data_IF_489499928814
#
_entry.id   IF_489499928814
#
_cell.length_a   1.000
_cell.length_b   1.000
_cell.length_c   1.000
_cell.angle_alpha   90.00
_cell.angle_beta   90.00
_cell.angle_gamma   90.00
#
_symmetry.space_group_name_H-M   'P 1'
#
loop_
_entity.id
_entity.type
_entity.pdbx_description
1 polymer ?
#
# COMPACT_ATOMS: atom_id res chain seq x y z
N UNK A 1 24.58 10.90 -14.77
CA UNK A 1 24.27 11.73 -13.94
C UNK A 1 23.39 11.57 -12.82
N UNK A 2 24.09 11.54 -11.93
CA UNK A 2 23.42 11.54 -10.35
C UNK A 2 22.15 11.50 -9.75
N UNK A 3 21.03 10.70 -9.81
CA UNK A 3 19.97 10.30 -9.01
C UNK A 3 19.77 10.70 -7.96
N UNK A 4 19.78 12.24 -7.11
CA UNK A 4 19.18 12.64 -6.42
C UNK A 4 18.90 11.85 -5.49
N UNK A 5 19.19 10.79 -4.53
CA UNK A 5 18.11 10.12 -3.28
C UNK A 5 17.15 10.80 -3.09
N UNK A 6 15.96 11.01 -3.49
CA UNK A 6 15.01 11.47 -2.37
C UNK A 6 15.48 11.49 -1.13
N UNK A 7 15.47 12.42 -0.01
CA UNK A 7 15.94 13.00 1.09
C UNK A 7 14.83 11.99 1.77
N UNK A 8 15.40 11.63 3.00
CA UNK A 8 14.56 10.53 4.00
C UNK A 8 13.22 11.18 4.58
N UNK A 9 12.08 11.01 3.40
CA UNK A 9 11.12 11.82 3.98
C UNK A 9 10.47 11.17 5.15
N UNK A 10 10.21 12.01 6.23
CA UNK A 10 9.16 11.57 7.52
C UNK A 10 8.04 11.67 7.45
N UNK A 11 7.46 10.75 7.48
CA UNK A 11 5.75 10.71 7.54
C UNK A 11 5.06 10.10 8.84
N UNK A 12 4.74 10.88 9.25
CA UNK A 12 3.98 10.44 10.54
C UNK A 12 4.67 10.15 11.89
N UNK A 13 6.54 10.55 11.72
CA UNK A 13 7.27 10.45 12.77
C UNK A 13 8.21 8.79 12.54
N UNK A 14 7.76 8.51 11.11
CA UNK A 14 8.93 7.52 10.65
C UNK A 14 9.40 7.97 9.78
N UNK A 15 10.61 7.60 9.10
CA UNK A 15 11.49 7.42 8.12
C UNK A 15 11.23 6.65 6.67
N UNK A 16 11.11 7.19 5.89
CA UNK A 16 11.38 6.19 4.70
C UNK A 16 11.95 5.33 4.69
N UNK A 17 13.08 5.07 4.78
CA UNK A 17 14.26 4.18 5.18
C UNK A 17 13.84 3.44 5.95
N UNK A 18 13.62 3.72 7.81
CA UNK A 18 12.98 3.03 8.22
C UNK A 18 11.95 1.86 8.11
N UNK A 19 10.63 2.47 7.64
CA UNK A 19 9.48 2.15 6.59
C UNK A 19 9.75 1.04 6.37
N UNK A 20 10.54 1.31 4.67
CA UNK A 20 11.06 0.39 3.79
C UNK A 20 11.90 -0.91 4.52
N UNK A 21 13.06 -0.60 5.72
CA UNK A 21 13.45 -1.49 6.00
C UNK A 21 12.28 -2.78 6.51
N UNK A 22 11.85 -1.84 7.49
CA UNK A 22 10.47 -2.66 8.38
C UNK A 22 9.78 -3.38 7.40
N UNK A 23 9.21 -2.85 6.17
CA UNK A 23 8.43 -3.99 5.51
C UNK A 23 9.07 -4.74 4.59
N UNK A 24 10.10 -4.84 4.20
CA UNK A 24 10.82 -5.85 4.03
C UNK A 24 11.32 -6.89 4.75
N UNK A 25 11.66 -6.52 6.04
CA UNK A 25 11.81 -7.45 7.31
C UNK A 25 10.65 -8.46 7.21
N UNK A 26 9.23 -7.54 7.71
CA UNK A 26 8.41 -8.64 7.64
C UNK A 26 7.28 -8.86 6.87
N UNK A 27 7.13 -8.25 5.82
CA UNK A 27 6.30 -8.36 4.94
C UNK A 27 7.50 -9.80 3.58
N UNK A 28 8.61 -8.79 3.56
CA UNK A 28 9.32 -10.12 2.09
C UNK A 28 10.56 -10.65 2.85
N UNK A 29 10.50 -10.89 4.08
CA UNK A 29 11.65 -12.24 4.59
C UNK A 29 12.63 -11.72 4.28
N UNK A 30 12.98 -10.12 4.80
CA UNK A 30 14.67 -9.41 4.68
C UNK A 30 15.17 -9.33 3.17
N UNK A 31 14.37 -9.68 2.13
CA UNK A 31 15.10 -9.73 0.83
C UNK A 31 14.58 -8.44 0.08
N UNK A 32 15.15 -7.72 0.12
CA UNK A 32 14.74 -6.39 -0.68
C UNK A 32 14.68 -6.67 -2.09
N UNK A 33 15.12 -7.34 -2.79
CA UNK A 33 14.57 -7.69 -4.30
C UNK A 33 13.29 -8.40 -4.18
N UNK A 34 12.55 -8.87 -3.38
CA UNK A 34 11.26 -9.46 -3.32
C UNK A 34 10.49 -8.21 -3.15
N UNK A 35 10.47 -7.46 -2.34
CA UNK A 35 9.96 -5.49 -2.28
C UNK A 35 10.25 -5.16 -3.92
N UNK A 36 10.87 -5.45 -4.50
CA UNK A 36 11.80 -4.23 -6.16
C UNK A 36 10.73 -5.30 -7.32
N UNK A 37 10.53 -6.56 -7.20
CA UNK A 37 9.86 -7.35 -7.55
C UNK A 37 8.27 -6.96 -7.43
N UNK A 38 7.81 -7.05 -6.52
CA UNK A 38 6.34 -6.65 -5.53
C UNK A 38 6.19 -5.39 -6.51
N UNK A 39 6.76 -3.83 -6.33
CA UNK A 39 7.26 -2.86 -7.25
C UNK A 39 6.77 -2.94 -8.45
N UNK A 40 7.51 -3.73 -9.09
CA UNK A 40 7.72 -3.79 -10.71
C UNK A 40 6.13 -4.32 -11.36
N UNK A 41 5.31 -5.68 -10.02
CA UNK A 41 4.54 -6.25 -10.53
C UNK A 41 3.43 -5.12 -10.43
N UNK A 42 3.47 -4.26 -9.26
CA UNK A 42 2.44 -3.02 -9.33
C UNK A 42 2.41 -2.12 -10.44
N UNK A 43 3.75 -2.09 -11.02
CA UNK A 43 3.98 -0.39 -11.77
C UNK A 43 3.16 -1.41 -13.24
N UNK A 44 3.92 -2.30 -13.40
CA UNK A 44 2.92 -3.30 -15.09
C UNK A 44 1.71 -3.12 -15.09
N UNK A 45 0.96 -3.03 -13.71
CA UNK A 45 -0.60 -3.51 -14.09
C UNK A 45 -1.38 -2.20 -13.66
N UNK A 46 -0.45 -0.98 -13.43
CA UNK A 46 -1.37 0.06 -13.34
C UNK A 46 -1.46 0.86 -14.35
N UNK A 47 -2.47 2.14 -14.55
CA UNK A 47 -2.73 2.79 -15.43
C UNK A 47 -1.59 4.07 -15.23
N UNK A 48 -1.54 4.88 -16.39
CA UNK A 48 -0.30 5.59 -16.17
C UNK A 48 -0.80 6.70 -15.34
N UNK A 49 0.58 7.77 -14.51
CA UNK A 49 0.12 8.59 -13.39
C UNK A 49 -0.52 7.76 -12.07
N UNK A 50 -0.62 6.66 -12.20
CA UNK A 50 -1.18 6.34 -10.73
C UNK A 50 -0.34 5.75 -9.58
N UNK A 51 -0.29 6.48 -8.67
CA UNK A 51 0.53 5.97 -7.47
C UNK A 51 0.10 4.76 -6.96
N UNK A 52 1.43 4.48 -6.00
CA UNK A 52 0.89 3.10 -4.88
C UNK A 52 1.54 3.09 -4.09
N UNK A 53 1.30 3.44 -3.16
CA UNK A 53 1.77 3.32 -1.35
C UNK A 53 1.26 2.15 -0.27
N UNK A 54 2.23 1.56 0.23
CA UNK A 54 2.20 0.60 1.43
C UNK A 54 1.68 1.18 2.40
N UNK A 55 0.33 1.04 3.19
CA UNK A 55 0.09 1.12 4.52
C UNK A 55 -0.17 0.05 5.93
N UNK A 56 -1.05 0.91 6.83
CA UNK A 56 -1.24 -0.32 8.01
C UNK A 56 0.29 -1.20 8.68
N UNK A 57 -0.37 -2.22 9.23
CA UNK A 57 0.58 -2.94 9.90
C UNK A 57 2.23 -3.18 9.55
N UNK A 58 2.22 -3.97 8.18
CA UNK A 58 3.14 -3.82 8.02
C UNK A 58 4.44 -2.65 7.61
N UNK A 59 4.05 -1.31 7.47
CA UNK A 59 4.48 0.20 7.76
C UNK A 59 4.93 0.39 9.11
N UNK A 60 4.19 0.18 10.38
CA UNK A 60 4.03 0.52 11.13
C UNK A 60 4.74 -0.71 12.50
N UNK A 61 4.46 -1.68 12.28
CA UNK A 61 4.81 -2.96 12.56
C UNK A 61 3.61 -3.36 13.84
N UNK A 62 2.67 -3.27 13.76
CA UNK A 62 1.58 -2.89 14.61
C UNK A 62 0.17 -2.91 13.85
N UNK A 63 -0.78 -3.52 14.36
CA UNK A 63 -2.25 -3.65 14.08
C UNK A 63 -3.25 -2.70 14.22
N UNK A 64 -3.87 -1.92 14.01
CA UNK A 64 -3.74 -0.78 14.17
C UNK A 64 -5.61 -0.73 15.00
N UNK A 65 -6.43 -2.11 15.17
CA UNK A 65 -6.96 -2.60 16.43
C UNK A 65 -7.16 -2.28 17.75
N UNK A 66 -5.81 -3.18 17.93
CA UNK A 66 -5.11 -4.06 19.12
C UNK A 66 -3.82 -3.79 19.26
N UNK A 67 -3.14 -3.15 18.59
CA UNK A 67 -1.44 -2.62 18.92
C UNK A 67 -0.98 -4.13 19.13
N UNK A 68 -1.19 -5.03 18.72
CA UNK A 68 -0.78 -6.26 18.53
C UNK A 68 0.49 -6.30 17.22
N UNK A 69 1.39 -7.25 17.48
CA UNK A 69 2.49 -7.02 16.57
C UNK A 69 2.06 -7.43 15.43
N UNK A 70 2.48 -7.23 14.13
CA UNK A 70 2.43 -7.90 12.86
C UNK A 70 2.74 -9.37 12.88
N UNK A 71 2.18 -10.12 12.21
CA UNK A 71 2.05 -11.68 12.23
C UNK A 71 1.67 -11.81 13.76
N UNK A 72 1.23 -11.81 14.75
CA UNK A 72 1.12 -11.75 16.15
C UNK A 72 -0.09 -13.42 15.97
N UNK A 73 -0.49 -13.36 14.97
CA UNK A 73 -1.29 -14.57 15.49
C UNK A 73 -0.46 -16.54 14.31
N UNK A 74 0.56 -15.80 14.23
CA UNK A 74 1.32 -16.51 13.49
C UNK A 74 2.06 -15.61 11.98
N UNK A 75 2.88 -16.64 11.38
CA UNK A 75 3.81 -16.22 9.83
C UNK A 75 2.26 -15.63 9.27
N UNK A 76 2.21 -14.68 8.25
CA UNK A 76 1.30 -14.91 7.38
C UNK A 76 0.13 -14.40 7.47
N UNK A 77 0.13 -14.53 8.63
CA UNK A 77 -1.75 -13.99 9.37
C UNK A 77 -1.80 -12.25 9.24
N UNK A 78 -1.02 -11.40 8.85
CA UNK A 78 -1.23 -9.86 8.64
C UNK A 78 -1.67 -9.86 7.11
N UNK A 79 -2.18 -9.11 6.82
CA UNK A 79 -2.29 -8.43 5.73
C UNK A 79 -1.38 -7.50 5.30
N UNK A 80 -1.39 -7.14 3.67
CA UNK A 80 -0.85 -5.98 3.40
C UNK A 80 -1.55 -4.86 2.64
N UNK A 81 -1.77 -3.86 3.53
CA UNK A 81 -2.40 -2.62 2.72
C UNK A 81 -1.94 -2.18 1.69
N UNK A 82 -2.19 -2.27 0.38
CA UNK A 82 -1.76 -1.40 -0.78
C UNK A 82 -2.61 -0.79 -1.03
N UNK A 83 -2.34 0.82 -0.93
CA UNK A 83 -3.12 1.73 -1.63
C UNK A 83 -2.95 2.47 -3.48
N UNK A 84 -3.80 2.36 -3.95
CA UNK A 84 -3.92 2.67 -5.46
C UNK A 84 -4.64 4.55 -5.22
N UNK A 85 -3.71 5.34 -6.12
CA UNK A 85 -3.57 6.57 -5.50
C UNK A 85 -3.56 7.27 -6.99
N UNK A 86 -4.58 7.79 -7.67
CA UNK A 86 -5.69 8.80 -8.57
C UNK A 86 -6.81 8.55 -8.89
N UNK A 87 -7.51 9.68 -10.01
CA UNK A 87 -8.37 9.40 -10.39
C UNK A 87 -8.71 8.03 -11.19
N UNK A 88 -8.08 7.71 -12.22
CA UNK A 88 -8.58 6.56 -13.01
C UNK A 88 -8.53 5.44 -12.30
N UNK A 89 -8.21 5.15 -11.31
CA UNK A 89 -7.71 3.71 -10.69
C UNK A 89 -8.61 3.84 -9.55
N UNK A 90 -9.52 5.28 -9.31
CA UNK A 90 -10.21 5.30 -8.64
C UNK A 90 -11.82 4.64 -9.11
N UNK A 91 -11.95 4.76 -10.76
CA UNK A 91 -13.03 4.84 -11.58
C UNK A 91 -13.33 3.30 -11.79
N UNK A 92 -12.36 2.50 -11.49
CA UNK A 92 -12.24 0.64 -10.96
C UNK A 92 -13.15 0.49 -10.47
N UNK A 93 -13.28 1.03 -9.19
CA UNK A 93 -14.10 0.66 -7.79
C UNK A 93 -15.59 1.23 -7.93
N UNK A 94 -16.65 0.13 -7.58
CA UNK A 94 -18.28 -0.03 -7.22
C UNK A 94 -18.66 0.35 -6.26
N UNK A 95 -17.69 0.41 -4.87
CA UNK A 95 -18.00 0.12 -3.40
C UNK A 95 -17.25 1.07 -2.70
N UNK A 96 -17.70 1.94 -1.65
CA UNK A 96 -16.99 3.10 -1.55
C UNK A 96 -17.33 3.31 -0.07
N UNK A 97 -16.06 3.86 0.54
CA UNK A 97 -16.24 4.70 2.34
C UNK A 97 -16.83 5.87 1.80
N UNK A 98 -16.38 6.56 1.22
CA UNK A 98 -16.54 7.90 0.46
C UNK A 98 -16.39 7.83 -1.07
N UNK A 99 -18.23 7.81 -1.43
CA UNK A 99 -18.04 7.72 -2.72
C UNK A 99 -17.34 8.74 -3.97
N UNK A 100 -16.25 7.71 -5.19
CA UNK A 100 -15.73 8.37 -5.74
C UNK A 100 -14.52 8.98 -5.47
N UNK A 101 -14.39 8.80 -4.01
CA UNK A 101 -12.68 9.58 -3.27
C UNK A 101 -12.30 8.58 -2.56
N UNK A 102 -12.73 7.32 -1.69
CA UNK A 102 -12.16 6.29 -1.07
C UNK A 102 -12.66 5.31 -1.17
N UNK A 103 -12.18 4.13 -2.06
CA UNK A 103 -13.31 3.00 -2.22
C UNK A 103 -12.97 1.59 -0.60
N UNK A 104 -14.02 1.14 -0.80
CA UNK A 104 -13.45 -0.05 0.03
C UNK A 104 -12.51 -1.26 -0.42
N UNK A 105 -11.83 -1.85 0.36
CA UNK A 105 -10.72 -2.79 0.00
C UNK A 105 -10.96 -3.59 -0.90
N UNK A 106 -10.38 -4.03 -2.01
CA UNK A 106 -10.62 -5.57 -2.37
C UNK A 106 -9.95 -6.41 -1.85
N UNK A 107 -10.88 -7.62 -1.50
CA UNK A 107 -10.64 -8.19 -0.45
C UNK A 107 -11.12 -9.67 -0.82
N UNK A 108 -11.06 -10.99 0.22
CA UNK A 108 -11.47 -11.72 0.16
C UNK A 108 -13.20 -11.44 0.92
N UNK A 109 -13.74 -10.48 1.82
CA UNK A 109 -15.10 -10.28 2.42
C UNK A 109 -15.67 -9.66 0.92
N UNK A 110 -14.81 -8.47 0.32
CA UNK A 110 -15.47 -7.35 -1.28
C UNK A 110 -14.60 -8.11 -2.32
N UNK A 111 -14.84 -9.64 -3.02
CA UNK A 111 -14.10 -9.63 -4.20
C UNK A 111 -14.33 -9.57 -5.32
N UNK A 112 -15.50 -8.80 -5.53
CA UNK A 112 -16.26 -8.44 -6.65
C UNK A 112 -16.08 -7.12 -6.92
N UNK A 113 -15.73 -5.99 -6.18
CA UNK A 113 -15.64 -5.08 -5.84
C UNK A 113 -14.71 -4.25 -6.88
N UNK A 114 -13.99 -4.42 -7.29
CA UNK A 114 -12.77 -4.43 -8.64
C UNK A 114 -12.24 -5.35 -9.34
N UNK A 115 -12.83 -5.84 -10.23
CA UNK A 115 -12.87 -7.03 -11.00
C UNK A 115 -11.29 -6.77 -11.98
N UNK A 116 -11.47 -5.93 -12.55
CA UNK A 116 -9.99 -5.47 -13.03
C UNK A 116 -8.55 -5.93 -12.15
N UNK A 117 -8.44 -5.49 -11.30
CA UNK A 117 -7.54 -6.06 -10.26
C UNK A 117 -7.32 -7.17 -9.02
N UNK A 118 -8.56 -7.88 -9.58
CA UNK A 118 -7.93 -9.54 -9.30
C UNK A 118 -7.14 -10.04 -9.86
N UNK A 119 -6.85 -10.40 -11.01
CA UNK A 119 -5.47 -10.78 -11.44
C UNK A 119 -4.11 -9.92 -10.56
N UNK A 120 -3.70 -8.74 -10.56
CA UNK A 120 -2.90 -8.34 -10.02
C UNK A 120 -2.97 -8.94 -8.45
N UNK A 121 -4.04 -9.02 -7.29
CA UNK A 121 -4.29 -9.12 -6.18
C UNK A 121 -3.62 -10.62 -6.21
N UNK A 122 -4.22 -11.55 -7.16
CA UNK A 122 -3.96 -12.65 -7.11
C UNK A 122 -2.05 -13.23 -7.10
N UNK A 123 -1.11 -12.34 -7.98
CA UNK A 123 -0.04 -12.25 -8.34
C UNK A 123 0.64 -11.73 -7.26
N UNK A 124 0.60 -10.54 -6.64
CA UNK A 124 0.74 -10.09 -5.78
C UNK A 124 0.60 -10.84 -3.99
N UNK A 125 -0.46 -11.41 -3.50
CA UNK A 125 -0.42 -12.93 -2.91
C UNK A 125 0.33 -13.81 -2.60
N UNK A 126 0.18 -14.20 -4.51
CA UNK A 126 1.66 -15.80 -4.31
C UNK A 126 2.92 -15.48 -4.16
N UNK A 127 2.97 -13.92 -4.62
CA UNK A 127 4.38 -13.69 -4.25
C UNK A 127 4.81 -13.52 -2.90
N UNK A 128 3.78 -12.86 -1.68
CA UNK A 128 3.91 -12.66 -0.39
C UNK A 128 3.86 -13.91 0.57
N UNK A 129 2.89 -14.67 0.12
CA UNK A 129 2.26 -15.50 0.62
C UNK A 129 1.16 -15.18 1.95
N UNK A 130 0.89 -14.42 1.72
CA UNK A 130 -0.01 -13.44 2.74
C UNK A 130 -1.34 -12.96 1.55
N UNK A 131 -3.05 -12.17 2.41
CA UNK A 131 -3.22 -11.48 1.97
C UNK A 131 -3.03 -10.19 1.67
N UNK A 132 -3.50 -9.44 0.19
CA UNK A 132 -3.06 -8.17 -0.26
C UNK A 132 -4.52 -7.65 -0.42
N UNK A 133 -4.82 -6.46 0.31
CA UNK A 133 -5.97 -5.62 0.10
C UNK A 133 -5.43 -4.63 -0.38
N UNK A 134 -6.39 -4.04 -1.86
CA UNK A 134 -6.36 -3.02 -2.28
C UNK A 134 -7.08 -1.89 -1.95
N UNK A 135 -6.99 -0.89 -2.18
CA UNK A 135 -7.91 0.46 -1.64
C UNK A 135 -7.65 1.05 -3.12
N UNK A 136 -8.25 1.75 -4.08
CA UNK A 136 -8.42 2.73 -4.74
C UNK A 136 -8.83 4.61 -3.75
N UNK A 137 -8.08 5.14 -4.09
CA UNK A 137 -8.03 6.71 -3.13
C UNK A 137 -7.84 7.66 -4.18
N UNK A 138 -7.62 9.33 -4.22
CA UNK A 138 -7.88 10.13 -4.63
C UNK A 138 -6.19 10.90 -3.27
N UNK A 139 -5.40 11.54 -4.23
CA UNK A 139 -4.50 11.82 -3.86
C UNK A 139 -4.16 12.69 -2.40
N UNK A 140 -5.49 13.84 -2.32
CA UNK A 140 -5.94 14.33 -1.10
C UNK A 140 -5.87 13.73 0.00
N UNK A 141 -6.91 12.61 -0.18
CA UNK A 141 -7.22 11.77 1.31
C UNK A 141 -5.43 11.45 1.83
N UNK A 142 -4.73 11.06 0.81
CA UNK A 142 -3.28 10.81 1.69
C UNK A 142 -2.55 11.80 2.22
N UNK A 143 -2.99 12.94 2.07
CA UNK A 143 -2.53 14.06 2.72
C UNK A 143 -2.99 14.08 4.11
N UNK A 144 -4.60 14.31 3.87
CA UNK A 144 -5.47 14.25 5.13
C UNK A 144 -5.07 12.87 5.91
N UNK A 145 -4.60 11.66 5.79
CA UNK A 145 -4.26 10.28 6.48
C UNK A 145 -3.19 10.92 7.14
N UNK A 146 -1.78 10.84 6.39
CA UNK A 146 -0.35 11.65 7.18
C UNK A 146 -0.59 12.98 8.30
N UNK A 147 -1.14 13.98 7.88
CA UNK A 147 -0.66 15.32 8.79
C UNK A 147 -1.80 15.34 9.65
N UNK A 148 -2.96 14.91 9.63
CA UNK A 148 -4.32 15.02 10.10
C UNK A 148 -4.65 13.73 10.92
N UNK A 149 -4.52 12.60 10.80
CA UNK A 149 -4.63 11.20 11.22
C UNK A 149 -2.83 10.55 11.95
N UNK A 150 -1.91 11.74 11.35
CA UNK A 150 -0.91 10.55 11.86
C UNK A 150 -0.73 9.33 11.03
N UNK A 151 -1.52 9.04 10.42
CA UNK A 151 -0.74 7.39 9.50
C UNK A 151 0.02 7.44 8.19
N UNK A 152 1.45 7.09 8.79
CA UNK A 152 2.39 6.53 7.67
C UNK A 152 2.01 6.02 6.69
N UNK A 153 3.04 6.10 5.70
CA UNK A 153 2.44 4.99 4.44
C UNK A 153 4.04 5.29 3.58
N UNK A 154 4.18 4.08 3.18
CA UNK A 154 5.74 3.62 2.40
C UNK A 154 5.39 3.99 1.00
N UNK A 155 6.06 4.79 -0.01
CA UNK A 155 5.66 4.72 -1.62
C UNK A 155 6.37 4.11 -1.92
N UNK A 156 5.90 3.49 -2.83
CA UNK A 156 6.03 2.32 -3.78
C UNK A 156 6.49 2.54 -5.25
N UNK A 157 5.70 3.17 -5.72
CA UNK A 157 5.70 3.19 -7.05
C UNK A 157 4.85 4.68 -7.57
N UNK A 158 5.79 5.93 -8.49
CA UNK A 158 4.92 6.78 -9.04
C UNK A 158 5.69 8.05 -8.02
N UNK A 159 4.45 9.02 -8.03
CA UNK A 159 5.01 10.21 -6.85
C UNK A 159 3.70 10.74 -6.49
N UNK A 160 3.20 10.93 -5.71
CA UNK A 160 1.80 11.58 -4.97
C UNK A 160 2.04 13.52 -5.55
N UNK A 161 0.89 13.47 -6.14
CA UNK A 161 0.70 15.30 -6.25
C UNK A 161 0.68 15.68 -5.15
N UNK A 162 1.26 16.79 -4.36
CA UNK A 162 1.21 17.38 -3.58
C UNK A 162 0.14 18.41 -4.06
N UNK A 163 -1.00 18.85 -3.17
CA UNK A 163 -1.77 19.59 -3.45
C UNK A 163 -1.78 20.99 -3.44
#
# INVERSE_FOLDING_TARGET
>A
MAEQAEGDAVRAGLSEAEMRERVIRLAFGGDPRRLDQFCAAVREALPPDTAAVLRGSAVTGYRHDDHAPFDADGAGTSDLDLTLVGDEVVGLYSAFWIPGINSRPLSDEDPDICPALVPLRRRLMQMVGRPVNIQGTRDWIMFVREHLMGQPYLMLVGKLESP
#
